data_IF_340640749063
#
_entry.id   IF_340640749063
#
_cell.length_a   1.000
_cell.length_b   1.000
_cell.length_c   1.000
_cell.angle_alpha   90.00
_cell.angle_beta   90.00
_cell.angle_gamma   90.00
#
_symmetry.space_group_name_H-M   'P 1'
#
loop_
_entity.id
_entity.type
_entity.pdbx_description
1 polymer ?
#
# COMPACT_ATOMS: atom_id res chain seq x y z
N UNK A 1 20.11 52.69 6.90
CA UNK A 1 19.64 51.62 5.68
C UNK A 1 18.38 50.96 6.10
N UNK A 2 17.39 50.95 5.42
CA UNK A 2 15.95 50.17 5.32
C UNK A 2 15.37 50.27 4.35
N UNK A 3 15.74 50.21 2.94
CA UNK A 3 15.04 50.16 2.08
C UNK A 3 15.41 48.84 1.05
N UNK A 4 15.98 47.73 1.01
CA UNK A 4 16.17 46.44 0.44
C UNK A 4 14.86 45.26 1.31
N UNK A 5 14.40 45.75 2.17
CA UNK A 5 13.67 44.23 2.85
C UNK A 5 11.96 44.79 2.44
N UNK A 6 11.62 46.14 1.63
CA UNK A 6 10.26 46.19 1.33
C UNK A 6 9.62 45.79 0.08
N UNK A 7 10.88 45.91 -0.72
CA UNK A 7 10.34 44.87 -2.12
C UNK A 7 11.12 43.76 -1.90
N UNK A 8 11.45 42.71 -1.02
CA UNK A 8 11.49 41.24 -1.18
C UNK A 8 9.83 41.31 -1.02
N UNK A 9 9.29 41.83 -0.23
CA UNK A 9 8.05 41.40 0.52
C UNK A 9 6.89 41.78 -0.14
N UNK A 10 7.10 42.77 -1.32
CA UNK A 10 6.20 42.99 -2.31
C UNK A 10 6.07 42.16 -2.94
N UNK A 11 7.18 41.24 -4.16
CA UNK A 11 7.57 40.54 -5.15
C UNK A 11 7.00 39.10 -4.46
N UNK A 12 6.90 38.67 -2.81
CA UNK A 12 6.53 37.73 -2.27
C UNK A 12 4.85 37.35 -2.32
N UNK A 13 4.68 38.70 -2.54
CA UNK A 13 2.98 38.77 -2.51
C UNK A 13 2.15 38.82 -3.56
N UNK A 14 2.62 39.09 -4.63
CA UNK A 14 2.95 39.17 -5.89
C UNK A 14 2.92 37.74 -6.60
N UNK A 15 3.62 36.84 -6.33
CA UNK A 15 4.10 35.15 -6.54
C UNK A 15 2.90 34.50 -5.72
N UNK A 16 2.52 34.88 -4.70
CA UNK A 16 1.06 34.05 -4.13
C UNK A 16 0.64 34.51 -4.80
N UNK A 17 -0.22 35.39 -5.11
CA UNK A 17 -1.61 36.03 -6.18
C UNK A 17 -1.24 35.05 -7.31
N UNK A 18 -0.37 35.02 -7.84
CA UNK A 18 -0.27 34.02 -8.94
C UNK A 18 -0.59 32.89 -8.96
N UNK A 19 0.48 32.35 -7.91
CA UNK A 19 -0.08 30.92 -8.00
C UNK A 19 -1.33 30.92 -7.59
N UNK A 20 -2.14 31.20 -6.71
CA UNK A 20 -3.67 31.20 -6.35
C UNK A 20 -4.22 31.22 -7.31
N UNK A 21 -4.19 31.85 -8.33
CA UNK A 21 -4.92 32.69 -9.66
C UNK A 21 -4.66 30.97 -10.65
N UNK A 22 -3.43 30.90 -10.58
CA UNK A 22 -3.00 29.49 -11.83
C UNK A 22 -4.00 28.39 -10.99
N UNK A 23 -4.16 28.15 -9.85
CA UNK A 23 -4.59 26.85 -9.07
C UNK A 23 -6.25 27.03 -9.03
N UNK A 24 -6.84 27.87 -8.97
CA UNK A 24 -8.33 28.03 -8.86
C UNK A 24 -8.96 28.36 -10.71
N UNK A 25 -7.53 28.67 -11.51
CA UNK A 25 -8.31 28.15 -12.97
C UNK A 25 -8.08 26.41 -13.67
N UNK A 26 -7.05 25.72 -13.50
CA UNK A 26 -7.44 24.66 -13.12
C UNK A 26 -8.56 23.79 -12.43
N UNK A 27 -8.99 24.37 -11.42
CA UNK A 27 -9.79 23.27 -10.86
C UNK A 27 -11.12 23.85 -11.00
N UNK A 28 -11.28 25.43 -11.64
CA UNK A 28 -12.33 25.30 -12.39
C UNK A 28 -12.53 24.60 -13.83
N UNK A 29 -11.36 24.51 -14.60
CA UNK A 29 -11.26 23.98 -16.08
C UNK A 29 -11.75 22.41 -15.97
N UNK A 30 -11.31 21.57 -14.24
CA UNK A 30 -11.90 20.53 -13.93
C UNK A 30 -13.41 20.42 -13.53
N UNK A 31 -13.70 20.77 -13.29
CA UNK A 31 -14.97 21.22 -12.88
C UNK A 31 -16.05 21.25 -14.30
N UNK A 32 -15.29 22.23 -15.70
CA UNK A 32 -16.45 22.00 -16.96
C UNK A 32 -16.28 20.97 -17.74
N UNK A 33 -15.63 19.73 -17.32
CA UNK A 33 -15.59 18.50 -18.29
C UNK A 33 -16.92 17.58 -17.91
N UNK A 34 -17.59 17.56 -16.77
CA UNK A 34 -18.46 16.48 -16.45
C UNK A 34 -20.00 17.25 -16.54
N UNK A 35 -20.38 17.46 -17.78
CA UNK A 35 -21.81 17.88 -17.90
C UNK A 35 -22.11 17.60 -19.37
N UNK A 36 -22.42 16.69 -19.70
CA UNK A 36 -23.54 16.21 -21.23
C UNK A 36 -24.05 15.11 -20.70
N UNK A 37 -25.59 15.90 -20.40
CA UNK A 37 -26.72 15.20 -19.81
C UNK A 37 -27.23 14.54 -21.47
N UNK A 38 -28.42 13.61 -20.67
CA UNK A 38 -30.15 13.70 -21.41
C UNK A 38 -30.69 12.84 -20.46
N UNK A 39 -31.56 13.24 -19.76
CA UNK A 39 -32.63 12.72 -19.25
C UNK A 39 -33.71 12.56 -20.25
N UNK A 40 -34.57 11.61 -20.53
CA UNK A 40 -35.73 11.28 -20.59
C UNK A 40 -36.10 9.88 -19.81
N UNK A 41 -37.62 10.46 -19.15
CA UNK A 41 -37.78 8.96 -18.57
C UNK A 41 -39.13 8.13 -18.98
N UNK A 42 -39.17 7.01 -18.90
CA UNK A 42 -40.04 5.76 -18.56
C UNK A 42 -39.74 4.65 -17.86
N UNK A 43 -40.86 4.67 -17.48
CA UNK A 43 -40.92 3.42 -16.19
C UNK A 43 -40.14 1.78 -16.21
N UNK A 44 -39.90 1.38 -15.67
CA UNK A 44 -40.15 0.21 -15.01
C UNK A 44 -38.75 -0.87 -15.87
N UNK A 45 -38.35 -1.97 -14.92
CA UNK A 45 -37.43 -3.30 -14.75
C UNK A 45 -36.15 -3.15 -15.59
N UNK A 46 -35.83 -2.31 -14.60
CA UNK A 46 -34.16 -2.45 -14.62
C UNK A 46 -34.00 -3.72 -13.56
N UNK A 47 -33.84 -4.90 -14.39
CA UNK A 47 -33.68 -6.25 -13.45
C UNK A 47 -32.21 -6.11 -13.31
N UNK A 48 -31.65 -5.55 -11.90
CA UNK A 48 -30.36 -5.56 -11.30
C UNK A 48 -29.39 -6.96 -12.18
N UNK A 49 -29.04 -6.20 -13.30
CA UNK A 49 -27.62 -6.54 -13.49
C UNK A 49 -26.73 -6.56 -12.62
N UNK A 50 -26.62 -6.93 -11.88
CA UNK A 50 -25.55 -7.05 -10.49
C UNK A 50 -24.14 -7.74 -11.63
N UNK A 51 -23.97 -6.44 -11.99
CA UNK A 51 -22.33 -6.65 -12.35
C UNK A 51 -21.72 -7.52 -11.27
N UNK A 52 -21.37 -8.34 -11.31
CA UNK A 52 -20.80 -9.29 -10.57
C UNK A 52 -18.89 -9.01 -10.78
N UNK A 53 -18.62 -7.58 -10.51
CA UNK A 53 -17.44 -7.01 -10.51
C UNK A 53 -16.40 -8.36 -10.00
N UNK A 54 -16.24 -9.27 -11.19
CA UNK A 54 -15.27 -10.24 -10.69
C UNK A 54 -14.13 -9.64 -10.50
N UNK A 55 -13.77 -9.64 -9.23
CA UNK A 55 -12.67 -8.66 -8.69
C UNK A 55 -11.48 -9.92 -8.67
N UNK A 56 -11.05 -10.44 -10.22
CA UNK A 56 -9.91 -10.95 -9.94
C UNK A 56 -8.90 -10.12 -9.93
N UNK A 57 -9.11 -9.77 -8.49
CA UNK A 57 -7.52 -9.16 -7.77
C UNK A 57 -6.42 -9.44 -8.20
N UNK A 58 -5.16 -8.18 -8.37
CA UNK A 58 -3.75 -9.11 -8.61
C UNK A 58 -3.39 -9.86 -7.53
N UNK A 59 -3.24 -11.07 -7.74
CA UNK A 59 -2.93 -11.78 -7.09
C UNK A 59 -0.91 -11.72 -6.48
N UNK A 60 -0.77 -11.73 -5.64
CA UNK A 60 0.79 -11.75 -5.68
C UNK A 60 1.45 -12.93 -6.11
N UNK A 61 2.43 -12.82 -7.13
CA UNK A 61 3.08 -13.91 -7.46
C UNK A 61 4.79 -13.58 -7.38
N UNK A 62 4.93 -15.00 -6.70
CA UNK A 62 6.14 -14.95 -5.84
C UNK A 62 7.26 -15.21 -7.19
N UNK A 63 7.00 -15.74 -7.66
CA UNK A 63 7.90 -16.20 -9.24
C UNK A 63 8.84 -14.94 -9.78
N UNK A 64 7.97 -13.85 -9.86
CA UNK A 64 8.12 -12.37 -10.52
C UNK A 64 8.54 -11.76 -9.50
N UNK A 65 8.64 -11.99 -8.11
CA UNK A 65 9.02 -10.94 -7.34
C UNK A 65 10.16 -11.53 -7.14
N UNK A 66 10.62 -12.86 -7.07
CA UNK A 66 12.09 -13.40 -7.17
C UNK A 66 12.99 -13.12 -8.38
N UNK A 67 12.71 -12.46 -9.19
CA UNK A 67 12.79 -11.53 -10.02
C UNK A 67 12.99 -10.12 -10.21
N UNK A 68 12.54 -9.60 -8.68
CA UNK A 68 12.87 -7.98 -8.24
C UNK A 68 11.61 -7.63 -9.20
N UNK A 69 10.74 -8.38 -9.88
CA UNK A 69 9.59 -7.30 -10.54
C UNK A 69 8.16 -7.36 -9.46
N UNK A 70 8.16 -6.59 -8.73
CA UNK A 70 7.33 -5.52 -7.90
C UNK A 70 5.69 -5.75 -7.79
N UNK A 71 5.39 -5.71 -9.14
CA UNK A 71 3.86 -5.06 -10.18
C UNK A 71 3.12 -5.92 -8.77
N UNK A 72 3.05 -6.77 -8.46
CA UNK A 72 2.26 -7.59 -8.18
C UNK A 72 1.87 -7.82 -6.63
N UNK A 73 2.57 -6.87 -5.95
CA UNK A 73 2.78 -6.08 -5.00
C UNK A 73 2.19 -4.58 -4.77
N UNK A 74 1.55 -4.29 -5.69
CA UNK A 74 1.17 -3.04 -5.75
C UNK A 74 -0.26 -2.92 -5.53
N UNK A 75 -0.37 -1.82 -4.88
CA UNK A 75 -1.59 -1.16 -3.78
C UNK A 75 -1.48 -0.61 -2.58
N UNK A 76 -2.57 -0.32 -1.90
CA UNK A 76 -3.00 -0.06 -0.71
C UNK A 76 -2.60 -1.19 0.34
N UNK A 77 -1.79 -1.32 1.99
CA UNK A 77 -1.82 -2.37 2.41
C UNK A 77 -1.99 -1.99 3.74
N UNK A 78 -3.23 -2.30 4.48
CA UNK A 78 -3.60 -2.47 5.84
C UNK A 78 -3.80 -3.10 6.93
N UNK A 79 -3.31 -2.84 8.12
CA UNK A 79 -3.90 -4.01 8.86
C UNK A 79 -5.08 -3.94 9.30
N UNK A 80 -6.00 -4.94 9.69
CA UNK A 80 -6.99 -5.37 10.54
C UNK A 80 -7.23 -4.29 11.68
N UNK A 81 -8.61 -4.00 11.41
CA UNK A 81 -9.16 -3.19 12.48
C UNK A 81 -8.90 -3.39 14.15
N UNK A 82 -8.47 -4.60 14.04
CA UNK A 82 -8.62 -5.16 15.45
C UNK A 82 -6.52 -5.56 16.18
N UNK A 83 -6.17 -4.80 14.80
CA UNK A 83 -4.55 -4.17 15.61
C UNK A 83 -4.54 -2.67 16.71
N UNK A 84 -4.17 -2.61 17.26
CA UNK A 84 -4.14 -1.59 18.56
C UNK A 84 -4.10 0.03 17.53
N UNK A 85 -3.25 -0.08 16.64
CA UNK A 85 -2.58 0.98 15.74
C UNK A 85 -2.94 0.87 14.40
N UNK A 86 -3.37 1.52 13.62
CA UNK A 86 -3.26 1.47 12.12
C UNK A 86 -2.03 1.49 11.28
N UNK A 87 -1.43 0.81 10.72
CA UNK A 87 -0.54 0.91 10.12
C UNK A 87 -0.81 0.28 8.45
N UNK A 88 -0.24 1.59 7.36
CA UNK A 88 -0.83 1.77 6.61
C UNK A 88 0.84 1.29 5.71
N UNK A 89 1.17 0.78 4.33
CA UNK A 89 1.81 0.63 3.86
C UNK A 89 1.38 0.73 2.06
N UNK A 90 2.51 1.85 1.42
CA UNK A 90 1.62 1.77 -0.21
C UNK A 90 3.00 1.85 -0.70
N UNK A 91 2.55 0.13 -1.67
CA UNK A 91 3.54 -0.02 -2.97
C UNK A 91 3.02 0.40 -3.85
N UNK A 92 3.95 0.82 -4.85
CA UNK A 92 4.01 1.05 -6.33
C UNK A 92 5.76 1.13 -6.82
N UNK A 93 5.14 -0.36 -7.81
CA UNK A 93 6.48 -0.53 -8.45
C UNK A 93 8.00 -0.73 -7.68
N UNK A 94 8.84 -0.08 -7.69
CA UNK A 94 9.63 -0.82 -6.73
C UNK A 94 10.08 -0.17 -5.81
N UNK A 95 8.75 0.73 -5.11
CA UNK A 95 9.55 1.24 -4.04
C UNK A 95 7.97 1.17 -2.63
N UNK A 96 8.17 1.49 -1.93
CA UNK A 96 7.08 1.38 -1.17
C UNK A 96 7.13 2.74 0.15
N UNK A 97 6.10 3.06 0.48
CA UNK A 97 5.83 4.45 1.06
C UNK A 97 5.04 3.78 2.79
N UNK A 98 5.86 3.84 3.43
CA UNK A 98 5.27 3.65 5.20
C UNK A 98 6.12 4.70 6.14
N UNK A 99 5.29 5.05 7.16
CA UNK A 99 5.24 5.78 8.12
C UNK A 99 5.82 7.39 7.78
N UNK A 100 4.93 7.82 6.46
CA UNK A 100 5.40 8.93 5.88
C UNK A 100 6.81 8.75 4.66
N UNK A 101 7.86 7.75 4.90
CA UNK A 101 8.61 7.38 4.35
C UNK A 101 8.35 6.68 2.89
N UNK A 102 9.60 7.30 1.65
CA UNK A 102 9.58 6.24 0.29
C UNK A 102 10.73 5.63 0.85
N UNK A 103 10.52 4.19 0.64
CA UNK A 103 12.28 3.43 0.64
C UNK A 103 12.12 2.38 -0.49
N UNK A 104 12.74 2.17 -1.06
CA UNK A 104 12.96 1.08 -2.30
C UNK A 104 13.12 -0.18 -1.72
N UNK A 105 12.36 -1.13 -2.22
CA UNK A 105 12.08 -2.70 -2.29
C UNK A 105 13.26 -3.43 -3.08
N UNK A 106 13.70 -4.36 -2.37
CA UNK A 106 15.28 -5.01 -2.75
C UNK A 106 14.57 -6.43 -2.03
N UNK A 107 14.85 -7.66 -3.27
CA UNK A 107 14.59 -8.83 -2.43
C UNK A 107 16.07 -9.38 -1.28
N UNK A 108 15.74 -9.45 -0.34
CA UNK A 108 16.58 -9.71 0.36
C UNK A 108 16.81 -11.51 0.42
N UNK A 109 15.87 -12.49 0.35
CA UNK A 109 15.85 -14.01 -0.09
C UNK A 109 14.57 -14.37 0.23
N UNK A 110 14.89 -15.41 0.15
CA UNK A 110 13.59 -16.36 0.26
C UNK A 110 13.79 -17.73 1.79
N UNK A 111 12.76 -17.74 2.41
CA UNK A 111 12.81 -18.74 3.18
C UNK A 111 13.00 -19.74 2.67
N UNK A 112 14.48 -20.81 3.44
CA UNK A 112 14.14 -22.33 3.19
C UNK A 112 13.08 -23.13 3.22
N UNK A 113 12.46 -22.82 4.06
CA UNK A 113 11.14 -23.73 5.08
C UNK A 113 10.28 -23.94 3.83
N UNK A 114 9.80 -22.58 3.07
CA UNK A 114 8.60 -22.63 2.14
C UNK A 114 8.47 -21.71 0.51
N UNK A 115 10.36 -21.77 0.73
CA UNK A 115 10.63 -20.47 -0.49
C UNK A 115 10.08 -19.10 -0.92
N UNK A 116 9.27 -18.87 0.13
CA UNK A 116 8.72 -17.29 -0.04
C UNK A 116 9.59 -16.33 -0.02
N UNK A 117 9.07 -15.70 -1.04
CA UNK A 117 10.18 -14.16 -0.54
C UNK A 117 10.21 -13.10 0.88
N UNK A 118 11.09 -12.55 0.79
CA UNK A 118 11.16 -11.32 2.00
C UNK A 118 12.10 -10.39 1.55
N UNK A 119 11.71 -8.95 1.33
CA UNK A 119 12.13 -7.81 0.82
C UNK A 119 12.56 -7.26 2.24
N UNK A 120 13.94 -6.33 1.85
CA UNK A 120 14.43 -5.32 2.74
C UNK A 120 13.84 -3.95 2.22
N UNK A 121 13.60 -3.21 2.81
CA UNK A 121 13.19 -1.50 2.69
C UNK A 121 14.72 -1.00 2.69
N UNK A 122 15.14 -0.39 1.62
CA UNK A 122 16.18 0.57 1.73
C UNK A 122 15.66 2.25 1.67
N UNK A 123 16.17 3.15 2.61
CA UNK A 123 15.63 3.89 2.91
C UNK A 123 17.39 5.40 2.09
N UNK A 124 17.23 5.98 1.34
CA UNK A 124 18.23 7.05 1.10
C UNK A 124 19.54 6.33 0.94
N UNK A 125 19.44 5.16 -0.09
CA UNK A 125 20.72 4.49 0.23
C UNK A 125 21.24 3.35 0.89
N UNK A 126 20.13 3.66 2.18
CA UNK A 126 20.86 2.75 3.85
C UNK A 126 20.03 1.60 4.03
N UNK A 127 20.41 0.54 4.65
CA UNK A 127 19.52 -0.35 4.66
C UNK A 127 18.93 0.11 6.15
N UNK A 128 17.03 0.03 6.26
CA UNK A 128 16.54 0.56 7.53
C UNK A 128 16.23 -0.01 8.44
N UNK A 129 16.77 -1.29 8.68
CA UNK A 129 16.70 -3.18 9.25
C UNK A 129 15.72 -3.33 9.21
N UNK A 130 14.11 -2.49 8.15
CA UNK A 130 13.03 -3.11 8.29
C UNK A 130 12.65 -4.24 6.90
N UNK A 131 12.24 -5.39 7.34
CA UNK A 131 11.98 -6.17 6.25
C UNK A 131 10.24 -6.50 5.79
N UNK A 132 9.96 -7.22 5.14
CA UNK A 132 8.47 -7.38 4.50
C UNK A 132 8.54 -8.69 4.14
N UNK A 133 7.80 -9.37 4.72
CA UNK A 133 7.42 -10.57 4.32
C UNK A 133 6.11 -10.95 3.84
N UNK A 134 6.47 -11.78 2.37
CA UNK A 134 5.34 -12.06 1.45
C UNK A 134 4.78 -13.72 1.68
N UNK A 135 3.83 -13.27 1.87
CA UNK A 135 2.19 -14.02 1.88
C UNK A 135 1.35 -14.40 1.08
N UNK A 136 1.45 -14.99 -0.01
CA UNK A 136 0.61 -15.14 -0.78
C UNK A 136 -0.88 -15.98 -0.28
N UNK A 137 -2.10 -15.92 -0.99
CA UNK A 137 -3.23 -16.52 -0.38
C UNK A 137 -2.84 -18.35 -0.05
N UNK A 138 -3.30 -18.88 0.87
CA UNK A 138 -3.40 -20.15 1.71
C UNK A 138 -1.68 -20.32 1.93
N UNK A 139 -0.70 -19.61 2.30
CA UNK A 139 0.50 -19.92 2.07
C UNK A 139 0.65 -19.62 4.05
N UNK A 140 1.09 -20.25 5.19
CA UNK A 140 1.45 -20.07 6.40
C UNK A 140 2.65 -18.69 6.40
N UNK A 141 1.71 -17.99 7.67
CA UNK A 141 2.74 -17.29 8.31
C UNK A 141 3.52 -17.84 9.78
N UNK A 142 4.74 -18.07 9.64
CA UNK A 142 5.54 -18.96 10.68
C UNK A 142 4.95 -18.20 12.20
N UNK A 143 4.82 -18.84 12.77
CA UNK A 143 4.69 -18.43 14.50
C UNK A 143 5.74 -18.65 15.16
N UNK A 144 5.84 -17.94 16.35
CA UNK A 144 6.90 -18.63 17.53
C UNK A 144 5.99 -18.77 19.02
N UNK A 145 6.03 -19.76 19.23
CA UNK A 145 5.09 -20.48 19.82
C UNK A 145 5.73 -20.02 21.89
N UNK A 146 5.13 -20.32 22.60
CA UNK A 146 5.37 -19.84 24.03
C UNK A 146 6.74 -20.83 24.08
N UNK A 147 7.22 -21.69 24.02
CA UNK A 147 8.30 -22.50 24.20
C UNK A 147 9.39 -22.25 23.06
N UNK A 148 9.30 -21.09 22.48
CA UNK A 148 10.10 -20.54 21.67
C UNK A 148 10.55 -21.31 20.54
N UNK A 149 9.67 -22.83 20.10
CA UNK A 149 9.59 -23.40 18.70
C UNK A 149 8.61 -22.62 17.96
N UNK A 150 9.20 -22.95 16.67
CA UNK A 150 8.27 -21.92 15.67
C UNK A 150 7.63 -22.96 14.35
N UNK A 151 6.53 -22.30 14.98
CA UNK A 151 5.20 -23.29 14.08
C UNK A 151 5.56 -22.96 12.05
N UNK A 152 6.03 -23.56 11.69
CA UNK A 152 6.06 -23.51 10.55
C UNK A 152 4.80 -24.00 9.17
N UNK A 153 3.84 -25.35 9.68
CA UNK A 153 2.86 -25.33 8.81
C UNK A 153 1.69 -24.06 9.04
N UNK A 154 2.01 -23.06 10.23
CA UNK A 154 1.09 -22.05 10.41
C UNK A 154 -0.64 -22.75 11.00
N UNK A 155 -0.52 -23.75 12.10
CA UNK A 155 -1.23 -24.30 12.71
C UNK A 155 -2.07 -23.29 13.90
N UNK A 156 -0.66 -22.29 14.31
CA UNK A 156 -1.06 -21.02 14.87
C UNK A 156 -0.82 -19.65 14.22
N UNK A 157 -0.93 -20.14 13.16
CA UNK A 157 -1.02 -18.38 12.21
C UNK A 157 -2.58 -17.97 12.12
N UNK A 158 -2.61 -16.72 13.17
CA UNK A 158 -3.88 -16.33 13.33
C UNK A 158 -4.43 -15.49 12.11
N UNK A 159 -4.15 -15.37 11.30
CA UNK A 159 -4.11 -14.39 10.08
C UNK A 159 -5.30 -14.83 8.84
N UNK A 160 -6.33 -14.19 8.04
CA UNK A 160 -7.13 -14.95 7.15
C UNK A 160 -6.16 -14.87 5.91
N UNK A 161 -6.38 -16.80 5.74
CA UNK A 161 -5.25 -17.39 4.94
C UNK A 161 -6.08 -17.09 3.37
N UNK A 162 -7.23 -16.84 3.42
CA UNK A 162 -7.98 -16.71 1.89
C UNK A 162 -7.56 -15.41 1.52
N UNK A 163 -6.46 -14.45 1.88
CA UNK A 163 -5.87 -13.37 1.22
C UNK A 163 -4.63 -13.41 1.47
N UNK A 164 -4.20 -12.63 0.32
CA UNK A 164 -2.69 -12.03 0.12
C UNK A 164 -2.64 -11.12 1.08
N UNK A 165 -1.53 -11.80 2.04
CA UNK A 165 -0.87 -10.94 3.56
C UNK A 165 0.79 -10.72 3.04
N UNK A 166 1.10 -9.41 3.60
CA UNK A 166 1.98 -8.75 3.72
C UNK A 166 2.79 -8.70 5.44
N UNK A 167 4.18 -9.03 5.81
CA UNK A 167 4.04 -8.26 7.30
C UNK A 167 5.09 -7.67 7.70
N UNK A 168 5.30 -6.81 8.47
CA UNK A 168 6.39 -5.58 8.68
C UNK A 168 7.17 -6.82 9.83
N UNK A 169 8.57 -7.26 9.38
CA UNK A 169 8.99 -8.45 10.67
C UNK A 169 10.09 -7.89 10.75
N UNK A 170 10.93 -8.47 12.19
CA UNK A 170 12.30 -8.33 11.83
C UNK A 170 12.79 -9.78 12.59
N UNK A 171 11.97 -10.78 13.13
CA UNK A 171 11.94 -12.28 12.95
C UNK A 171 10.70 -12.57 13.33
N UNK A 172 10.89 -13.65 13.64
CA UNK A 172 9.26 -14.77 13.88
C UNK A 172 8.97 -14.20 15.21
N UNK A 173 7.13 -13.90 14.84
CA UNK A 173 6.90 -13.22 16.18
C UNK A 173 5.93 -14.05 16.72
N UNK A 174 5.35 -13.80 17.75
CA UNK A 174 4.23 -14.38 18.50
C UNK A 174 3.00 -14.10 17.88
N UNK A 175 1.85 -15.07 17.78
CA UNK A 175 0.37 -14.39 17.29
C UNK A 175 -0.10 -13.62 17.08
N UNK A 176 0.01 -13.03 18.41
CA UNK A 176 -0.14 -11.41 18.68
C UNK A 176 0.27 -10.32 18.46
N UNK A 177 1.87 -10.55 17.76
CA UNK A 177 2.37 -9.60 17.45
C UNK A 177 2.16 -9.82 15.85
N UNK A 178 1.56 -11.16 15.16
CA UNK A 178 1.82 -11.22 13.80
C UNK A 178 0.12 -10.22 13.46
N UNK A 179 -0.73 -10.26 14.78
CA UNK A 179 -2.41 -9.34 14.48
C UNK A 179 -1.96 -8.03 14.05
N UNK A 180 -0.70 -7.58 14.92
CA UNK A 180 -0.44 -6.23 15.20
C UNK A 180 0.14 -5.79 13.93
N UNK A 181 0.84 -6.63 13.11
CA UNK A 181 1.86 -6.51 12.12
C UNK A 181 1.66 -6.96 10.63
N UNK A 182 0.66 -7.86 10.35
CA UNK A 182 0.04 -8.14 9.19
C UNK A 182 -0.99 -7.24 8.24
N UNK A 183 -0.91 -7.13 7.00
CA UNK A 183 -1.24 -6.38 6.12
C UNK A 183 -1.97 -6.62 5.01
N UNK A 184 -3.13 -6.67 5.07
CA UNK A 184 -3.94 -6.82 3.88
C UNK A 184 -3.98 -5.56 2.50
N UNK A 185 -4.73 -5.99 1.55
CA UNK A 185 -4.62 -5.33 0.26
C UNK A 185 -6.26 -4.37 0.75
N UNK A 186 -6.21 -2.99 0.74
CA UNK A 186 -6.91 -2.64 0.57
C UNK A 186 -7.91 -2.25 -0.57
N UNK A 187 -6.76 -1.36 -1.79
CA UNK A 187 -7.07 -1.20 -2.67
C UNK A 187 -5.67 -1.45 -3.52
N UNK A 188 -6.03 -1.69 -4.93
CA UNK A 188 -4.74 -1.97 -6.00
C UNK A 188 -4.72 -0.61 -7.28
N UNK A 189 -3.60 -0.95 -7.37
CA UNK A 189 -3.18 0.30 -8.57
C UNK A 189 -3.18 -0.85 -9.76
N UNK A 190 -4.08 -0.18 -10.35
CA UNK A 190 -4.61 -1.03 -12.06
C UNK A 190 -3.60 0.13 -12.58
N UNK A 191 -2.48 -0.66 -13.39
CA UNK A 191 -1.48 0.07 -14.51
C UNK A 191 -2.00 0.02 -15.58
#
# INVERSE_FOLDING_TARGET
>A
MKKPLIILDGFLILLIAVLGLALFHNVQEQSKEHSLSNSTASTQNSTENKTETNNTGIKINTKEIKKENFITLSGLWKNSSIAKKTKTLVISGPSATFEGQQYDLTLEGVSSENELPYLKLIGEGINSGKFIGIYPQGSAIPVRLANGKIDYAGQYDPTDKKKDRIILFNDYMSAQDIIEQVLYRELEEIF
#
